data_IF_354746613459
#
_entry.id   IF_354746613459
#
_cell.length_a   1.000
_cell.length_b   1.000
_cell.length_c   1.000
_cell.angle_alpha   90.00
_cell.angle_beta   90.00
_cell.angle_gamma   90.00
#
_symmetry.space_group_name_H-M   'P 1'
#
loop_
_entity.id
_entity.type
_entity.pdbx_description
1 polymer ?
#
# COMPACT_ATOMS: atom_id res chain seq x y z
N UNK A 1 -2.58 -13.43 -18.99
CA UNK A 1 -3.22 -12.84 -18.02
C UNK A 1 -2.51 -11.72 -16.78
N UNK A 2 -2.19 -12.80 -15.78
CA UNK A 2 -1.77 -12.26 -14.77
C UNK A 2 -0.34 -11.52 -14.74
N UNK A 3 0.66 -12.30 -15.69
CA UNK A 3 1.89 -11.42 -15.98
C UNK A 3 1.86 -10.18 -17.08
N UNK A 4 1.05 -9.93 -17.81
CA UNK A 4 0.43 -8.44 -18.18
C UNK A 4 -0.04 -7.73 -17.56
N UNK A 5 -0.48 -8.07 -16.11
CA UNK A 5 -1.22 -6.93 -15.29
C UNK A 5 -0.16 -6.64 -13.88
N UNK A 6 0.34 -7.83 -13.91
CA UNK A 6 2.17 -7.30 -12.94
C UNK A 6 2.89 -6.61 -13.68
N UNK A 7 3.32 -6.72 -14.88
CA UNK A 7 3.82 -5.75 -16.21
C UNK A 7 3.14 -4.45 -16.06
N UNK A 8 1.60 -4.04 -16.13
CA UNK A 8 1.40 -2.78 -16.16
C UNK A 8 1.39 -1.91 -14.89
N UNK A 9 1.23 -2.93 -13.67
CA UNK A 9 1.54 -2.19 -12.33
C UNK A 9 2.73 -1.52 -12.18
N UNK A 10 3.96 -3.10 -12.34
CA UNK A 10 5.28 -2.16 -12.59
C UNK A 10 5.81 -1.08 -13.49
N UNK A 11 5.27 -1.04 -14.52
CA UNK A 11 5.01 0.44 -15.52
C UNK A 11 4.67 1.44 -14.78
N UNK A 12 3.70 1.50 -14.46
CA UNK A 12 3.05 2.76 -13.48
C UNK A 12 3.80 2.87 -12.34
N UNK A 13 4.46 2.13 -11.31
CA UNK A 13 5.35 2.18 -10.98
C UNK A 13 6.85 3.29 -10.76
N UNK A 14 6.84 2.40 -11.78
CA UNK A 14 8.35 3.10 -12.61
C UNK A 14 7.89 4.38 -13.16
N UNK A 15 7.18 4.70 -13.93
CA UNK A 15 7.02 6.07 -14.67
C UNK A 15 6.40 6.97 -13.45
N UNK A 16 5.84 6.57 -12.35
CA UNK A 16 5.83 7.22 -10.88
C UNK A 16 6.83 8.09 -10.45
N UNK A 17 8.11 6.86 -10.60
CA UNK A 17 9.45 7.60 -9.76
C UNK A 17 9.95 8.06 -10.68
N UNK A 18 10.10 7.78 -12.16
CA UNK A 18 10.61 8.51 -13.31
C UNK A 18 10.11 10.26 -13.33
N UNK A 19 8.89 10.42 -13.14
CA UNK A 19 8.32 11.87 -13.72
C UNK A 19 8.61 12.46 -12.10
N UNK A 20 7.94 11.90 -11.11
CA UNK A 20 7.94 12.37 -9.83
C UNK A 20 9.23 12.22 -8.67
N UNK A 21 10.28 11.54 -9.01
CA UNK A 21 10.93 11.27 -8.06
C UNK A 21 10.75 10.64 -7.01
N UNK A 22 11.33 11.26 -6.06
CA UNK A 22 11.71 10.81 -4.48
C UNK A 22 10.08 11.02 -4.07
N UNK A 23 9.19 12.04 -4.80
CA UNK A 23 7.41 12.24 -4.57
C UNK A 23 7.02 10.61 -4.98
N UNK A 24 7.61 10.56 -6.36
CA UNK A 24 6.66 8.90 -6.76
C UNK A 24 7.00 7.80 -5.93
N UNK A 25 8.40 7.87 -5.39
CA UNK A 25 8.33 6.71 -4.40
C UNK A 25 7.66 7.26 -3.00
N UNK A 26 7.54 8.28 -2.52
CA UNK A 26 6.64 8.49 -1.41
C UNK A 26 4.63 7.99 -1.76
N UNK A 27 4.29 8.48 -2.84
CA UNK A 27 2.99 8.34 -3.07
C UNK A 27 3.06 6.51 -3.33
N UNK A 28 3.65 6.17 -4.31
CA UNK A 28 3.94 4.77 -4.75
C UNK A 28 3.57 3.53 -3.40
N UNK A 29 4.39 4.33 -2.30
CA UNK A 29 4.27 3.14 -1.02
C UNK A 29 2.96 3.55 -0.23
N UNK A 30 2.71 4.60 -0.39
CA UNK A 30 1.48 5.38 0.30
C UNK A 30 0.31 4.75 -0.17
N UNK A 31 0.44 4.81 -1.67
CA UNK A 31 -0.65 3.61 -2.32
C UNK A 31 -0.48 2.32 -2.18
N UNK A 32 0.39 1.99 -2.11
CA UNK A 32 0.71 0.20 -1.48
C UNK A 32 0.36 -0.29 -0.11
N UNK A 33 0.63 0.27 0.80
CA UNK A 33 0.20 1.10 2.36
C UNK A 33 -1.00 0.92 2.36
N UNK A 34 -1.89 1.78 1.55
CA UNK A 34 -3.33 1.98 1.06
C UNK A 34 -4.02 0.60 1.04
N UNK A 35 -3.32 -0.36 1.25
CA UNK A 35 -3.95 -1.87 0.69
C UNK A 35 -4.70 -1.98 -1.10
N UNK A 36 -3.72 -1.44 -1.79
CA UNK A 36 -3.94 -1.27 -3.37
C UNK A 36 -2.46 -1.66 -3.32
N UNK A 37 -2.66 -2.83 -4.70
CA UNK A 37 -1.76 -3.79 -5.06
C UNK A 37 -1.08 -3.72 -5.92
N UNK A 38 0.06 -3.19 -5.70
CA UNK A 38 1.39 -2.47 -5.89
C UNK A 38 2.49 -2.86 -5.23
N UNK A 39 3.62 -3.78 -6.26
CA UNK A 39 4.64 -4.27 -5.39
C UNK A 39 6.22 -3.08 -4.88
N UNK A 40 5.60 -3.10 -3.68
CA UNK A 40 6.48 -2.51 -2.83
C UNK A 40 8.27 -2.66 -2.97
N UNK A 41 8.62 -3.95 -3.61
CA UNK A 41 9.61 -4.19 -3.94
C UNK A 41 10.10 -3.40 -5.44
N UNK A 42 9.18 -3.61 -6.33
CA UNK A 42 10.12 -2.58 -7.56
C UNK A 42 10.04 -1.31 -7.19
N UNK A 43 9.51 -0.48 -6.34
CA UNK A 43 9.52 1.03 -6.15
C UNK A 43 10.48 0.67 -5.44
N UNK A 44 10.89 0.15 -4.40
CA UNK A 44 12.81 0.13 -3.59
C UNK A 44 13.43 -0.35 -4.34
N UNK A 45 13.31 -1.60 -5.21
CA UNK A 45 14.81 -1.63 -5.72
C UNK A 45 15.02 -0.35 -7.14
N UNK A 46 13.99 0.17 -7.98
CA UNK A 46 14.20 0.84 -8.49
C UNK A 46 14.78 2.31 -8.17
N UNK A 47 14.35 2.40 -7.13
CA UNK A 47 15.12 3.66 -6.27
C UNK A 47 16.32 3.05 -5.56
N UNK A 48 16.66 2.05 -5.14
CA UNK A 48 17.64 2.04 -4.68
C UNK A 48 18.86 1.96 -5.85
N UNK A 49 18.32 1.51 -7.17
CA UNK A 49 18.86 1.14 -8.62
C UNK A 49 19.41 3.19 -8.62
N UNK A 50 18.72 3.55 -8.34
CA UNK A 50 18.64 5.11 -8.72
C UNK A 50 19.53 5.95 -7.93
N UNK A 51 20.00 5.28 -7.10
CA UNK A 51 20.74 5.94 -5.84
C UNK A 51 22.11 5.02 -6.16
N UNK A 52 22.15 4.07 -6.84
CA UNK A 52 23.38 3.70 -7.44
C UNK A 52 23.73 3.88 -8.31
N UNK A 53 23.22 4.27 -9.31
CA UNK A 53 23.82 5.21 -10.58
C UNK A 53 23.94 6.78 -10.01
N UNK A 54 23.45 7.40 -9.12
CA UNK A 54 24.02 8.60 -8.51
C UNK A 54 22.89 9.33 -9.11
N UNK A 55 21.91 9.18 -8.94
CA UNK A 55 20.81 10.14 -10.16
C UNK A 55 19.99 10.53 -8.45
N UNK A 56 19.53 9.51 -7.31
CA UNK A 56 19.02 9.76 -5.81
C UNK A 56 20.00 10.17 -4.79
N UNK A 57 19.82 10.81 -3.47
CA UNK A 57 20.15 9.92 -2.80
C UNK A 57 19.72 8.91 -1.60
N UNK A 58 20.58 8.39 -1.00
CA UNK A 58 20.08 7.16 -0.35
C UNK A 58 19.65 7.42 1.11
N UNK A 59 19.54 8.10 1.51
CA UNK A 59 18.82 8.99 2.87
C UNK A 59 17.22 9.99 2.47
N UNK A 60 17.38 10.78 1.35
CA UNK A 60 16.05 10.95 0.57
C UNK A 60 15.14 9.62 0.51
N UNK A 61 15.28 8.73 -0.47
CA UNK A 61 14.62 7.59 -0.87
C UNK A 61 14.16 6.61 0.22
N UNK A 62 14.83 6.74 1.30
CA UNK A 62 14.96 5.65 2.44
C UNK A 62 13.60 6.92 3.48
N UNK A 63 13.68 8.16 3.80
CA UNK A 63 12.85 8.94 4.05
C UNK A 63 11.21 8.72 3.41
N UNK A 64 11.47 9.12 2.01
CA UNK A 64 10.48 9.12 1.61
C UNK A 64 9.86 7.68 1.45
N UNK A 65 10.06 6.59 1.76
CA UNK A 65 10.00 5.19 1.43
C UNK A 65 9.22 4.84 2.63
N UNK A 66 9.71 5.49 4.14
CA UNK A 66 9.20 5.13 5.42
C UNK A 66 7.86 6.50 5.33
N UNK A 67 8.39 7.49 5.43
CA UNK A 67 7.08 8.46 5.19
C UNK A 67 5.96 8.03 4.51
N UNK A 68 6.07 7.49 3.65
CA UNK A 68 5.06 7.18 2.20
C UNK A 68 4.04 6.48 2.91
N UNK A 69 4.81 5.01 3.60
CA UNK A 69 4.28 3.57 4.31
C UNK A 69 3.60 4.11 5.24
N UNK A 70 4.14 5.05 6.43
CA UNK A 70 3.88 5.94 7.47
C UNK A 70 2.43 6.54 7.16
N UNK A 71 2.05 6.87 6.47
CA UNK A 71 1.20 7.81 5.92
C UNK A 71 -0.13 6.82 5.47
N UNK A 72 0.12 6.04 4.73
CA UNK A 72 -0.70 5.01 4.22
C UNK A 72 -1.33 4.37 5.41
N UNK A 73 -0.17 3.36 5.89
CA UNK A 73 -1.01 2.71 6.99
C UNK A 73 -1.82 3.52 7.94
N UNK A 74 -1.68 5.18 8.16
CA UNK A 74 -2.25 5.86 9.01
C UNK A 74 -3.55 6.14 8.52
N UNK A 75 -3.70 6.48 7.13
CA UNK A 75 -4.99 6.45 6.03
C UNK A 75 -5.52 5.37 6.46
N UNK A 76 -4.87 4.01 6.30
CA UNK A 76 -6.00 2.64 6.25
C UNK A 76 -6.62 2.70 7.71
N UNK A 77 -5.64 2.66 8.87
CA UNK A 77 -5.69 2.55 10.56
C UNK A 77 -7.18 3.65 10.41
N UNK A 78 -6.97 4.94 10.27
CA UNK A 78 -8.44 5.65 9.97
C UNK A 78 -9.65 5.36 9.52
N UNK A 79 -9.38 5.14 8.24
CA UNK A 79 -10.20 4.06 7.35
C UNK A 79 -11.17 2.92 8.29
N UNK A 80 -10.15 1.99 8.73
CA UNK A 80 -10.45 0.88 9.44
C UNK A 80 -11.61 1.37 11.05
N UNK A 81 -10.56 2.49 12.03
CA UNK A 81 -11.58 2.93 12.63
C UNK A 81 -12.84 3.89 12.66
N UNK A 82 -13.02 4.03 11.46
CA UNK A 82 -14.07 5.23 11.21
C UNK A 82 -15.03 3.89 10.37
N UNK A 83 -14.62 3.17 9.61
CA UNK A 83 -15.38 2.68 9.23
C UNK A 83 -16.24 1.46 9.37
N UNK A 84 -15.35 0.74 10.97
CA UNK A 84 -15.62 -0.25 11.19
C UNK A 84 -16.42 -1.27 10.19
N UNK A 85 -17.35 -1.64 11.09
CA UNK A 85 -18.61 -2.89 10.90
C UNK A 85 -19.34 -2.70 9.67
N UNK A 86 -19.58 -1.18 9.08
CA UNK A 86 -20.51 -0.48 8.30
C UNK A 86 -19.97 -0.52 6.85
N UNK A 87 -18.96 -0.23 7.11
CA UNK A 87 -17.89 0.14 5.89
C UNK A 87 -17.45 -1.80 5.40
N UNK A 88 -17.24 -2.68 6.19
CA UNK A 88 -17.38 -4.17 6.04
C UNK A 88 -18.62 -4.58 4.99
N UNK A 89 -19.50 -4.10 5.99
CA UNK A 89 -20.66 -4.62 5.50
C UNK A 89 -21.32 -4.43 3.85
N UNK A 90 -21.12 -2.97 3.72
CA UNK A 90 -20.91 -2.16 2.33
C UNK A 90 -20.65 -2.78 1.55
N UNK A 91 -18.60 -3.09 1.79
CA UNK A 91 -17.95 -3.23 0.67
C UNK A 91 -17.69 -4.51 0.97
N UNK A 92 -17.45 -5.77 2.24
CA UNK A 92 -17.18 -7.07 2.26
C UNK A 92 -17.31 -7.77 1.04
N UNK A 93 -18.30 -7.77 0.47
CA UNK A 93 -18.65 -8.68 -0.86
C UNK A 93 -17.67 -8.50 -1.65
N UNK A 94 -16.77 -7.07 -2.20
CA UNK A 94 -16.02 -7.40 -2.95
C UNK A 94 -14.50 -7.61 -2.95
N UNK A 95 -14.50 -7.77 -1.13
CA UNK A 95 -13.29 -8.17 -0.91
C UNK A 95 -13.29 -9.85 -0.24
N UNK A 96 -14.73 -10.06 -0.36
CA UNK A 96 -14.34 -11.67 -0.18
C UNK A 96 -15.39 -11.93 1.03
N UNK A 97 -15.45 -11.52 2.01
CA UNK A 97 -15.70 -11.30 3.51
C UNK A 97 -17.18 -11.44 3.83
N UNK A 98 -17.53 -12.00 4.32
CA UNK A 98 -19.20 -12.66 4.44
C UNK A 98 -19.55 -12.06 6.03
N UNK A 99 -20.78 -12.04 6.53
CA UNK A 99 -21.30 -11.14 7.34
C UNK A 99 -20.68 -12.68 8.68
N UNK A 100 -20.51 -14.02 8.43
CA UNK A 100 -20.05 -14.97 9.51
C UNK A 100 -18.88 -14.83 10.25
N UNK A 101 -18.14 -14.18 9.13
CA UNK A 101 -16.96 -14.03 9.21
C UNK A 101 -16.59 -12.53 9.96
N UNK A 102 -16.86 -11.35 10.13
CA UNK A 102 -16.64 -10.23 11.06
C UNK A 102 -17.99 -11.39 12.12
N UNK A 103 -18.45 -11.65 12.62
CA UNK A 103 -19.76 -12.21 13.57
C UNK A 103 -18.35 -13.39 14.52
N UNK A 104 -17.70 -13.72 13.70
CA UNK A 104 -16.33 -14.44 14.51
C UNK A 104 -15.27 -13.99 14.92
N UNK A 105 -14.59 -13.18 13.93
CA UNK A 105 -13.84 -11.94 14.88
C UNK A 105 -14.46 -11.12 15.95
N UNK A 106 -15.43 -10.89 15.93
CA UNK A 106 -16.24 -10.46 17.38
C UNK A 106 -15.65 -11.15 18.34
N UNK A 107 -16.39 -12.32 18.03
CA UNK A 107 -16.21 -13.05 19.08
C UNK A 107 -14.97 -13.32 19.57
N UNK A 108 -14.29 -13.78 18.71
CA UNK A 108 -12.64 -13.97 19.13
C UNK A 108 -12.00 -12.61 19.70
N UNK A 109 -12.19 -11.60 19.34
CA UNK A 109 -11.61 -10.03 19.72
C UNK A 109 -12.45 -9.86 21.54
N UNK A 110 -13.78 -9.92 21.33
CA UNK A 110 -14.19 -9.94 22.40
C UNK A 110 -13.97 -11.05 23.80
N UNK A 111 -13.45 -12.40 23.58
CA UNK A 111 -13.00 -13.54 24.48
C UNK A 111 -11.56 -13.52 24.96
N UNK A 112 -10.67 -12.71 23.71
CA UNK A 112 -9.53 -12.73 23.69
C UNK A 112 -8.51 -11.32 23.84
N UNK A 113 -9.50 -10.36 23.25
CA UNK A 113 -8.88 -8.93 22.89
C UNK A 113 -7.91 -8.67 21.79
#
# INVERSE_FOLDING_TARGET
>A
MLHALVEQLTNVAVSLIETLGYWGIFIGMTIESACIPLPSEVIMLFGGFMVAVGIFNFWYVVVAGVLGNVVGSVITYWIGANGGRSLLLKYGKYVLINPGHLDKAEYWFSRYG
#
